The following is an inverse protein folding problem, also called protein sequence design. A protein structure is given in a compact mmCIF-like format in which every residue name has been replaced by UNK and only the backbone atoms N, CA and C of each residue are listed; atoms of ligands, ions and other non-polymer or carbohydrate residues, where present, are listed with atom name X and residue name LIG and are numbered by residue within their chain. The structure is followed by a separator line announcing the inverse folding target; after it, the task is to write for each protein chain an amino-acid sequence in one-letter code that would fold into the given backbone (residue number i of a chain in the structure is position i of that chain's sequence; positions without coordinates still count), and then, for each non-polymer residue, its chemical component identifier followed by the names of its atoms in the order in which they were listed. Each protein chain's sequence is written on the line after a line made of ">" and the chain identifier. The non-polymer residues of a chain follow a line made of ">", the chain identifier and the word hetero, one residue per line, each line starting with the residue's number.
data_IF_781195062198
#
_entry.id   IF_781195062198
#
_cell.length_a   1.000
_cell.length_b   1.000
_cell.length_c   1.000
_cell.angle_alpha   90.00
_cell.angle_beta   90.00
_cell.angle_gamma   90.00
#
_symmetry.space_group_name_H-M   'P 1'
#
loop_
_entity.id
_entity.type
_entity.pdbx_description
1 polymer ?
#
# COMPACT_ATOMS: atom_id res chain seq x y z
N UNK A 1 14.78 -0.46 22.45
CA UNK A 1 13.81 0.56 22.00
C UNK A 1 12.10 -0.07 22.34
N UNK A 2 12.60 -0.64 23.29
CA UNK A 2 11.00 -0.94 24.09
C UNK A 2 10.64 0.07 24.79
N UNK A 3 11.51 0.50 25.83
CA UNK A 3 11.44 1.54 26.91
C UNK A 3 10.60 2.92 25.66
N UNK A 4 10.84 2.95 24.68
CA UNK A 4 11.04 4.29 23.82
C UNK A 4 9.05 4.39 22.88
N UNK A 5 8.43 2.92 22.97
CA UNK A 5 7.36 2.58 22.30
C UNK A 5 6.25 3.32 22.91
N UNK A 6 6.03 3.27 24.46
CA UNK A 6 5.41 3.86 25.25
C UNK A 6 4.86 5.47 25.11
N UNK A 7 6.25 5.77 25.22
CA UNK A 7 6.20 7.41 24.68
C UNK A 7 6.09 7.98 23.45
N UNK A 8 6.51 7.36 22.18
CA UNK A 8 6.41 7.37 20.70
C UNK A 8 4.49 7.31 20.85
N UNK A 9 3.96 6.25 21.28
CA UNK A 9 2.23 6.04 21.50
C UNK A 9 1.50 6.97 21.81
N UNK A 10 2.14 7.56 23.24
CA UNK A 10 1.55 8.47 23.85
C UNK A 10 1.31 9.63 23.01
N UNK A 11 2.56 10.02 22.11
CA UNK A 11 2.41 11.47 21.59
C UNK A 11 1.96 11.20 20.16
N UNK A 12 1.99 10.15 19.37
CA UNK A 12 0.89 10.21 18.35
C UNK A 12 -0.52 9.67 18.68
N UNK A 13 -0.89 9.04 19.94
CA UNK A 13 -2.57 9.35 19.91
C UNK A 13 -3.04 10.14 20.58
N UNK A 14 -2.27 11.12 21.36
CA UNK A 14 -2.77 11.95 22.77
C UNK A 14 -1.88 13.56 21.85
N UNK A 15 -1.28 14.07 20.75
CA UNK A 15 -0.79 14.90 20.22
C UNK A 15 -1.13 15.11 18.89
N UNK A 16 -1.26 14.06 17.95
CA UNK A 16 -1.38 13.98 16.70
C UNK A 16 -0.60 14.81 16.15
N UNK A 17 1.08 14.73 16.38
CA UNK A 17 1.76 15.86 15.79
C UNK A 17 2.03 15.35 14.41
N UNK A 18 2.12 16.90 13.68
CA UNK A 18 2.56 16.59 11.97
C UNK A 18 3.85 15.36 11.91
N UNK A 19 3.77 14.78 10.74
CA UNK A 19 4.83 13.78 10.38
C UNK A 19 5.75 14.50 10.44
N UNK A 20 6.13 15.40 9.93
CA UNK A 20 7.55 16.41 9.60
C UNK A 20 8.26 16.17 11.48
N UNK A 21 7.30 17.35 12.22
CA UNK A 21 8.00 17.22 13.40
C UNK A 21 7.94 15.59 14.29
N UNK A 22 7.60 15.35 13.95
CA UNK A 22 7.30 13.43 14.39
C UNK A 22 8.61 12.78 14.26
N UNK A 23 8.93 12.73 12.72
CA UNK A 23 10.08 12.29 12.25
C UNK A 23 11.90 12.88 13.00
N UNK A 24 11.37 14.63 13.07
CA UNK A 24 12.59 14.88 13.37
C UNK A 24 12.66 14.42 15.11
N UNK A 25 12.18 14.07 16.00
CA UNK A 25 11.69 13.31 17.14
C UNK A 25 12.45 12.29 17.48
N UNK A 26 11.51 11.17 16.48
CA UNK A 26 11.21 9.64 16.10
C UNK A 26 12.00 9.23 15.12
N UNK A 27 13.38 9.50 14.31
CA UNK A 27 14.00 9.12 13.33
C UNK A 27 13.90 7.63 13.18
N UNK A 28 14.42 7.34 14.23
CA UNK A 28 14.68 5.99 14.54
C UNK A 28 12.91 5.12 13.74
N UNK A 29 11.73 5.10 14.21
CA UNK A 29 10.50 4.69 13.76
C UNK A 29 10.66 4.76 12.11
N UNK A 30 11.20 5.75 11.24
CA UNK A 30 10.91 5.76 9.92
C UNK A 30 12.43 4.77 9.43
N UNK A 31 12.31 3.40 9.57
CA UNK A 31 13.29 2.16 9.57
C UNK A 31 12.28 1.25 9.24
N UNK A 32 11.99 0.23 7.77
CA UNK A 32 12.07 -0.82 7.80
C UNK A 32 11.74 -1.75 8.64
N UNK A 33 12.56 -2.01 9.60
CA UNK A 33 12.66 -2.85 11.20
C UNK A 33 11.74 -2.16 12.11
N UNK A 34 11.53 -0.83 12.17
CA UNK A 34 11.10 -0.59 13.35
C UNK A 34 9.46 -0.25 13.24
N UNK A 35 9.73 0.09 12.23
CA UNK A 35 7.98 0.32 11.50
C UNK A 35 7.27 -1.26 12.02
N UNK A 36 7.70 -2.29 11.12
CA UNK A 36 7.77 -3.63 11.04
C UNK A 36 7.93 -4.11 12.69
N UNK A 37 8.78 -3.72 13.44
CA UNK A 37 8.42 -4.09 15.13
C UNK A 37 7.28 -3.23 15.73
N UNK A 38 7.11 -2.17 15.58
CA UNK A 38 5.92 -1.45 15.79
C UNK A 38 3.98 -1.59 15.81
N UNK A 39 4.05 -1.94 14.17
CA UNK A 39 2.76 -2.86 13.72
C UNK A 39 2.71 -3.95 14.48
N UNK A 40 3.84 -4.62 14.46
CA UNK A 40 3.83 -6.30 15.51
C UNK A 40 3.44 -6.33 16.75
N UNK A 41 4.43 -5.46 17.20
CA UNK A 41 3.58 -4.58 18.63
C UNK A 41 2.17 -4.22 18.94
N UNK A 42 1.73 -3.55 18.09
CA UNK A 42 0.02 -2.80 17.94
C UNK A 42 -0.58 -4.06 17.47
N UNK A 43 -0.46 -4.81 16.31
CA UNK A 43 -1.67 -5.95 15.82
C UNK A 43 -0.88 -7.71 16.45
N UNK A 44 -0.20 -7.16 17.32
CA UNK A 44 0.58 -8.85 17.26
C UNK A 44 0.76 -9.60 15.89
N UNK A 45 0.35 -9.53 14.63
CA UNK A 45 0.93 -9.85 13.39
C UNK A 45 2.10 -9.54 12.48
N UNK A 46 2.56 -10.70 12.26
CA UNK A 46 3.84 -10.36 11.60
C UNK A 46 3.41 -9.74 10.12
N UNK A 47 4.13 -8.54 9.74
CA UNK A 47 3.45 -7.68 8.76
C UNK A 47 3.67 -8.69 7.68
N UNK A 48 5.02 -8.65 7.21
CA UNK A 48 5.39 -8.94 5.76
C UNK A 48 4.72 -10.54 5.29
N UNK A 49 4.75 -11.39 6.22
CA UNK A 49 4.47 -12.81 6.19
C UNK A 49 2.93 -12.84 5.90
N UNK A 50 2.22 -11.90 6.96
CA UNK A 50 0.44 -12.14 6.34
C UNK A 50 0.40 -11.54 5.44
N UNK A 51 1.09 -10.49 5.21
CA UNK A 51 0.30 -9.75 3.78
C UNK A 51 0.97 -10.17 2.62
N UNK A 52 2.22 -10.74 2.48
CA UNK A 52 2.47 -10.99 1.29
C UNK A 52 1.76 -12.87 1.15
N UNK A 53 1.46 -13.49 1.76
CA UNK A 53 1.15 -14.97 1.53
C UNK A 53 -0.44 -15.08 1.86
N UNK A 54 -1.12 -13.51 2.36
CA UNK A 54 -2.74 -13.56 2.16
C UNK A 54 -2.67 -12.77 0.30
N UNK A 55 -1.86 -11.71 0.22
CA UNK A 55 -2.03 -11.45 -1.63
C UNK A 55 -1.65 -12.48 -2.10
N UNK A 56 -0.63 -13.67 -2.47
CA UNK A 56 -0.80 -14.81 -3.24
C UNK A 56 -1.94 -15.66 -3.10
N UNK A 57 -2.15 -15.83 -2.26
CA UNK A 57 -3.52 -16.99 -2.14
C UNK A 57 -4.37 -16.30 -2.45
N UNK A 58 -4.89 -15.29 -2.50
CA UNK A 58 -5.94 -14.41 -3.43
C UNK A 58 -5.83 -14.01 -4.26
N UNK A 59 -4.26 -13.78 -5.29
CA UNK A 59 -4.11 -13.06 -6.09
C UNK A 59 -5.07 -14.05 -7.62
N UNK A 60 -5.36 -15.44 -7.68
CA UNK A 60 -5.76 -15.89 -8.60
C UNK A 60 -7.13 -15.56 -8.38
N UNK A 61 -8.22 -15.41 -7.44
CA UNK A 61 -9.31 -15.36 -7.55
C UNK A 61 -9.44 -13.81 -7.80
N UNK A 62 -8.75 -12.74 -7.57
CA UNK A 62 -9.13 -11.51 -7.98
C UNK A 62 -8.69 -11.23 -8.94
N UNK A 63 -7.52 -12.13 -9.99
CA UNK A 63 -7.83 -12.17 -11.72
C UNK A 63 -8.82 -12.29 -11.91
N UNK A 64 -9.32 -13.29 -11.66
CA UNK A 64 -10.63 -13.81 -12.09
C UNK A 64 -12.05 -13.08 -11.58
N UNK A 65 -11.67 -12.30 -10.91
CA UNK A 65 -13.21 -10.93 -10.46
C UNK A 65 -12.94 -10.21 -11.41
N UNK A 66 -11.23 -9.46 -11.55
CA UNK A 66 -11.09 -8.68 -12.64
C UNK A 66 -11.35 -8.88 -13.87
N UNK A 67 -11.02 -10.05 -14.33
CA UNK A 67 -11.34 -10.30 -15.72
C UNK A 67 -12.95 -10.06 -16.16
N UNK A 68 -13.84 -10.62 -15.11
CA UNK A 68 -15.46 -10.65 -15.15
C UNK A 68 -16.09 -8.88 -14.90
N UNK A 69 -15.07 -8.08 -14.73
CA UNK A 69 -15.45 -6.73 -14.93
C UNK A 69 -15.39 -5.96 -16.40
N UNK A 70 -16.54 -5.33 -16.56
CA UNK A 70 -16.92 -4.40 -17.95
C UNK A 70 -16.94 -3.06 -17.89
N UNK A 71 -17.08 -2.41 -18.87
CA UNK A 71 -17.20 -0.70 -18.75
C UNK A 71 -15.71 -0.36 -18.70
N UNK A 72 -15.89 0.99 -18.02
CA UNK A 72 -14.73 1.70 -18.31
C UNK A 72 -13.39 0.87 -17.14
N UNK A 73 -14.15 0.28 -15.92
CA UNK A 73 -12.93 -0.07 -14.91
C UNK A 73 -12.67 -1.15 -15.36
N UNK A 74 -13.29 -2.32 -16.25
CA UNK A 74 -12.60 -3.13 -17.35
C UNK A 74 -11.18 -3.04 -17.79
N UNK A 75 -12.07 -1.96 -18.84
CA UNK A 75 -10.76 -1.79 -19.61
C UNK A 75 -9.72 -0.87 -18.84
N UNK A 76 -9.46 -0.02 -17.62
CA UNK A 76 -8.49 0.12 -16.94
C UNK A 76 -7.87 -1.03 -16.19
N UNK A 77 -8.57 -1.85 -15.43
CA UNK A 77 -8.15 -3.21 -14.87
C UNK A 77 -7.63 -3.67 -16.03
N UNK A 78 -7.98 -4.17 -17.32
CA UNK A 78 -7.10 -4.76 -18.53
C UNK A 78 -6.00 -4.18 -18.86
N UNK A 79 -5.34 -2.91 -18.45
CA UNK A 79 -4.75 -2.00 -19.15
C UNK A 79 -3.60 -2.25 -18.00
N UNK A 80 -4.15 -2.32 -17.04
CA UNK A 80 -3.45 -2.19 -15.47
C UNK A 80 -2.78 -4.00 -15.18
N UNK A 81 -3.65 -4.84 -15.65
CA UNK A 81 -2.62 -5.93 -15.83
C UNK A 81 -2.31 -6.70 -16.58
N UNK A 82 -1.88 -5.82 -18.14
CA UNK A 82 -0.94 -6.21 -19.09
C UNK A 82 0.41 -6.87 -18.98
N UNK A 83 0.88 -6.22 -18.24
CA UNK A 83 2.39 -6.34 -17.73
C UNK A 83 2.30 -7.96 -16.62
N UNK A 84 1.50 -8.63 -16.41
CA UNK A 84 1.59 -9.95 -15.55
C UNK A 84 1.80 -10.78 -17.04
N UNK A 85 1.28 -10.40 -18.58
CA UNK A 85 1.39 -11.32 -19.92
C UNK A 85 3.07 -11.38 -20.42
N UNK A 86 3.75 -10.34 -20.35
CA UNK A 86 4.97 -9.96 -20.71
C UNK A 86 6.29 -10.66 -19.94
N UNK A 87 5.76 -10.60 -18.25
CA UNK A 87 6.74 -11.03 -17.37
C UNK A 87 6.23 -12.09 -16.29
N UNK A 88 7.29 -12.86 -15.77
CA UNK A 88 7.22 -14.19 -14.90
C UNK A 88 7.11 -12.90 -13.26
N UNK A 89 7.45 -12.06 -13.46
CA UNK A 89 8.42 -11.31 -11.82
C UNK A 89 6.73 -11.48 -10.78
N UNK A 90 7.21 -11.82 -9.68
CA UNK A 90 6.01 -11.79 -8.64
C UNK A 90 5.67 -10.38 -8.04
N UNK A 91 6.84 -9.44 -8.40
CA UNK A 91 6.56 -8.04 -7.82
C UNK A 91 5.27 -7.30 -8.96
N UNK A 92 5.61 -7.47 -10.37
CA UNK A 92 4.70 -6.90 -11.03
C UNK A 92 3.00 -7.45 -10.89
N UNK A 93 3.12 -8.58 -10.68
CA UNK A 93 1.77 -9.24 -10.25
C UNK A 93 1.41 -8.56 -9.16
N UNK A 94 1.98 -9.16 -7.84
CA UNK A 94 1.44 -7.87 -7.14
C UNK A 94 0.98 -6.65 -7.17
N UNK A 95 1.79 -6.02 -7.54
CA UNK A 95 1.66 -4.63 -8.19
C UNK A 95 0.23 -4.54 -8.83
N UNK A 96 0.35 -5.12 -9.73
CA UNK A 96 -0.67 -4.95 -10.74
C UNK A 96 -2.07 -5.14 -10.23
N UNK A 97 -2.19 -6.35 -9.34
CA UNK A 97 -2.98 -6.59 -8.33
C UNK A 97 -3.89 -5.64 -7.44
N UNK A 98 -2.65 -4.93 -6.64
CA UNK A 98 -3.10 -4.07 -5.69
C UNK A 98 -3.33 -2.40 -6.58
N UNK A 99 -2.94 -2.48 -7.81
CA UNK A 99 -3.52 -1.67 -8.70
C UNK A 99 -5.10 -1.85 -9.39
N UNK A 100 -4.96 -3.06 -9.71
CA UNK A 100 -6.54 -3.53 -9.87
C UNK A 100 -7.33 -3.48 -8.63
N UNK A 101 -7.07 -3.52 -7.69
CA UNK A 101 -7.90 -3.68 -6.49
C UNK A 101 -8.42 -2.37 -5.92
N UNK A 102 -7.89 -1.19 -6.51
CA UNK A 102 -8.15 0.60 -5.92
C UNK A 102 -9.53 0.37 -7.42
N UNK A 103 -9.06 -0.23 -8.59
CA UNK A 103 -10.05 0.56 -10.03
C UNK A 103 -11.54 -0.51 -9.70
N UNK A 104 -11.08 -1.96 -9.16
CA UNK A 104 -12.55 -2.55 -8.91
C UNK A 104 -13.50 -1.94 -7.69
N UNK A 105 -12.85 -1.59 -6.83
CA UNK A 105 -13.75 -0.74 -5.58
C UNK A 105 -13.91 0.88 -6.29
N UNK A 106 -13.89 1.34 -7.28
CA UNK A 106 -13.91 2.56 -8.28
C UNK A 106 -13.16 3.48 -7.39
N UNK A 107 -12.11 3.26 -6.81
CA UNK A 107 -10.53 4.28 -6.83
C UNK A 107 -9.74 4.50 -7.62
N UNK A 108 -9.37 5.40 -7.58
CA UNK A 108 -7.80 5.97 -8.28
C UNK A 108 -7.15 5.12 -8.10
N UNK A 109 -5.84 4.05 -8.36
CA UNK A 109 -4.98 3.44 -8.49
C UNK A 109 -3.55 4.71 -8.42
N UNK A 110 -3.69 6.13 -8.78
CA UNK A 110 -2.71 7.08 -8.71
C UNK A 110 -2.80 7.49 -7.60
N UNK A 111 -3.72 7.38 -6.23
CA UNK A 111 -3.68 7.97 -5.36
C UNK A 111 -2.83 7.23 -4.65
N UNK A 112 -2.70 5.63 -4.86
CA UNK A 112 -2.20 4.65 -3.59
C UNK A 112 -0.39 4.56 -4.39
N UNK A 113 -0.04 4.43 -5.70
CA UNK A 113 1.01 4.71 -6.26
C UNK A 113 1.09 5.44 -7.44
N UNK A 114 2.01 6.49 -7.66
CA UNK A 114 2.09 7.48 -8.40
C UNK A 114 3.77 7.23 -8.94
N UNK A 115 3.95 7.14 -10.39
CA UNK A 115 4.69 6.94 -10.97
C UNK A 115 5.48 7.95 -11.40
N UNK A 116 6.80 8.61 -11.15
CA UNK A 116 7.49 9.32 -11.92
C UNK A 116 8.72 8.69 -13.13
N UNK A 117 8.81 9.57 -13.80
CA UNK A 117 10.48 9.48 -14.42
C UNK A 117 11.63 10.18 -13.86
N UNK A 118 12.54 9.37 -14.18
CA UNK A 118 13.61 10.14 -13.11
C UNK A 118 14.54 11.76 -13.72
N UNK A 119 13.54 11.60 -15.13
CA UNK A 119 14.13 12.98 -15.77
C UNK A 119 13.65 14.19 -14.83
N UNK A 120 12.23 13.49 -14.36
CA UNK A 120 11.44 14.72 -13.34
C UNK A 120 12.08 14.95 -12.20
N UNK A 121 12.47 16.27 -12.58
CA UNK A 121 12.79 16.65 -11.17
C UNK A 121 12.78 16.80 -9.97
N UNK A 122 12.84 16.58 -8.90
CA UNK A 122 12.42 16.78 -7.31
C UNK A 122 11.42 17.63 -7.14
N UNK A 123 10.72 18.28 -7.88
CA UNK A 123 9.16 19.01 -7.55
C UNK A 123 7.73 18.44 -7.87
N UNK A 124 8.25 17.51 -8.34
CA UNK A 124 6.83 17.05 -8.82
C UNK A 124 5.75 15.86 -7.18
N UNK A 125 6.77 15.70 -6.55
CA UNK A 125 6.63 14.64 -5.82
C UNK A 125 5.60 15.93 -4.27
N UNK A 126 5.76 17.07 -5.07
CA UNK A 126 5.01 17.92 -3.77
C UNK A 126 3.60 17.95 -3.50
N UNK A 127 2.98 17.34 -4.61
CA UNK A 127 1.45 17.56 -4.83
C UNK A 127 1.06 16.33 -3.94
N UNK A 128 1.56 15.22 -3.77
CA UNK A 128 1.74 13.33 -2.94
C UNK A 128 1.29 13.95 -1.17
N UNK A 129 0.52 14.91 -1.24
CA UNK A 129 0.07 14.59 0.69
C UNK A 129 0.18 12.64 1.09
N UNK A 130 -0.10 11.72 1.00
CA UNK A 130 -0.58 10.98 1.01
C UNK A 130 -0.27 9.97 -0.05
N UNK A 131 0.85 8.78 -0.17
CA UNK A 131 0.66 8.13 -1.54
C UNK A 131 2.67 7.30 -1.67
N UNK A 132 2.42 6.26 -2.11
CA UNK A 132 3.53 5.57 -2.49
C UNK A 132 4.41 6.34 -4.12
N UNK A 133 5.72 7.10 -4.23
CA UNK A 133 6.21 6.98 -5.33
C UNK A 133 7.00 5.81 -5.73
N UNK A 134 7.23 5.95 -7.40
CA UNK A 134 8.14 5.60 -8.08
C UNK A 134 8.71 5.72 -8.84
N UNK A 135 10.19 5.59 -9.08
CA UNK A 135 11.16 6.07 -9.87
C UNK A 135 11.28 5.03 -11.20
N UNK A 136 11.33 5.52 -12.55
CA UNK A 136 11.46 4.39 -13.34
C UNK A 136 12.51 5.10 -14.63
N UNK A 137 13.71 4.43 -14.83
CA UNK A 137 14.53 5.08 -15.76
C UNK A 137 13.58 5.34 -17.16
N UNK A 138 14.28 5.89 -17.95
CA UNK A 138 12.91 6.44 -19.49
C UNK A 138 13.46 5.50 -20.53
N UNK A 139 12.50 4.97 -20.79
CA UNK A 139 12.12 3.27 -21.65
C UNK A 139 12.34 2.07 -20.73
N UNK A 140 12.25 2.37 -19.80
CA UNK A 140 12.38 1.01 -18.47
C UNK A 140 10.89 0.00 -18.89
N UNK A 141 11.32 -1.28 -19.39
CA UNK A 141 10.16 -2.45 -19.40
C UNK A 141 9.18 -2.48 -18.28
N UNK A 142 8.22 -3.04 -18.41
CA UNK A 142 7.26 -3.53 -17.50
C UNK A 142 7.85 -4.49 -16.34
N UNK A 143 9.12 -5.13 -16.89
CA UNK A 143 9.80 -6.05 -15.83
C UNK A 143 10.98 -5.78 -15.09
N UNK A 144 11.02 -4.43 -15.41
CA UNK A 144 12.58 -3.89 -14.75
C UNK A 144 12.36 -3.13 -13.18
N UNK A 145 13.23 -3.16 -12.99
CA UNK A 145 13.05 -2.90 -11.50
C UNK A 145 13.29 -1.31 -11.00
N UNK A 146 12.84 -0.92 -10.62
CA UNK A 146 12.28 0.93 -10.47
C UNK A 146 13.90 1.25 -9.69
N UNK A 147 13.70 2.03 -9.92
CA UNK A 147 15.18 2.99 -9.39
C UNK A 147 15.40 3.31 -8.03
N UNK A 148 14.00 3.45 -7.44
CA UNK A 148 13.38 4.00 -6.40
C UNK A 148 11.99 3.91 -6.15
N UNK A 149 11.22 3.28 -4.90
CA UNK A 149 10.19 3.14 -4.42
C UNK A 149 9.91 3.76 -2.63
N UNK A 150 9.42 4.75 -2.94
CA UNK A 150 9.02 5.67 -1.19
C UNK A 150 7.45 5.96 -1.21
N UNK A 151 7.37 6.32 0.26
CA UNK A 151 6.83 6.64 0.92
C UNK A 151 6.08 7.80 1.40
N UNK A 152 5.22 8.93 0.72
CA UNK A 152 5.09 10.28 1.50
C UNK A 152 3.91 10.23 2.31
N UNK A 153 3.89 10.44 3.25
CA UNK A 153 3.14 10.96 4.43
C UNK A 153 2.65 12.62 5.05
N UNK A 154 1.67 13.22 4.88
CA UNK A 154 1.65 14.50 4.93
C UNK A 154 2.83 15.62 4.02
N UNK A 155 2.95 15.06 2.94
CA UNK A 155 4.09 16.08 1.76
C UNK A 155 5.46 15.45 2.64
N UNK A 156 5.66 14.85 3.63
CA UNK A 156 6.80 14.28 3.68
C UNK A 156 7.51 13.02 3.69
N UNK A 157 8.31 12.95 3.00
CA UNK A 157 9.13 11.47 2.49
C UNK A 157 9.45 10.69 3.68
N UNK A 158 8.89 9.75 4.09
CA UNK A 158 9.28 8.71 5.33
C UNK A 158 9.85 7.64 5.24
N UNK A 159 9.43 6.89 4.07
CA UNK A 159 10.58 5.78 3.64
C UNK A 159 11.31 5.95 2.26
N UNK A 160 12.19 5.63 1.40
CA UNK A 160 12.90 5.53 0.73
C UNK A 160 13.48 3.43 0.44
N UNK A 161 13.94 3.70 -0.95
CA UNK A 161 14.57 2.36 -1.39
C UNK A 161 14.31 0.75 -0.94
N UNK A 162 12.40 0.94 -1.40
CA UNK A 162 11.53 0.18 -0.94
C UNK A 162 11.88 -0.73 -2.05
N UNK A 163 12.56 -1.15 -3.05
CA UNK A 163 12.72 -1.90 -4.02
C UNK A 163 11.24 -1.91 -4.66
N UNK A 164 10.28 -2.39 -4.43
CA UNK A 164 8.68 -2.61 -5.63
C UNK A 164 7.69 -1.88 -4.62
N UNK A 165 6.82 -1.87 -5.30
CA UNK A 165 5.00 -1.26 -4.96
C UNK A 165 4.62 -2.22 -3.74
N UNK A 166 4.89 -3.42 -4.01
CA UNK A 166 3.75 -4.50 -3.30
C UNK A 166 4.37 -4.06 -1.82
N UNK A 167 5.70 -4.03 -1.81
CA UNK A 167 6.82 -4.16 -0.02
C UNK A 167 5.78 -2.67 0.37
N UNK A 168 6.07 -1.23 -0.71
CA UNK A 168 5.91 -0.04 -0.33
C UNK A 168 4.18 -0.03 0.12
N UNK A 169 3.03 -0.75 -0.08
CA UNK A 169 1.77 -0.67 0.11
C UNK A 169 2.41 -1.59 1.37
N UNK A 170 2.59 -2.72 1.57
CA UNK A 170 2.55 -3.28 3.10
C UNK A 170 2.83 -2.20 4.20
N UNK A 171 4.22 -1.83 3.71
CA UNK A 171 5.09 -1.06 4.82
C UNK A 171 4.41 0.30 5.05
N UNK A 172 3.44 1.24 4.05
CA UNK A 172 2.49 2.18 4.43
C UNK A 172 1.26 1.20 5.08
N UNK A 173 1.01 0.70 5.09
CA UNK A 173 -0.54 0.19 5.48
C UNK A 173 0.14 0.18 7.40
N UNK A 174 1.24 -0.49 7.57
CA UNK A 174 1.94 -0.66 9.05
C UNK A 174 2.29 1.02 9.34
N UNK A 175 2.30 1.78 8.77
CA UNK A 175 2.72 3.55 8.87
C UNK A 175 1.56 3.57 9.44
N UNK A 176 0.75 3.46 8.64
CA UNK A 176 -0.93 3.78 9.33
C UNK A 176 -1.16 3.54 10.65
N UNK A 177 -0.72 2.33 11.04
CA UNK A 177 -1.18 2.19 12.63
C UNK A 177 -0.25 2.46 13.66
N UNK A 178 0.98 2.57 13.33
CA UNK A 178 2.40 3.30 14.03
C UNK A 178 2.20 4.28 14.07
N UNK A 179 1.66 5.43 13.37
CA UNK A 179 1.33 6.68 13.49
C UNK A 179 -0.17 7.08 13.64
N UNK A 180 -1.04 6.17 14.08
CA UNK A 180 -2.55 6.16 14.30
C UNK A 180 -2.86 6.76 13.07
N UNK A 181 -2.68 6.73 12.18
CA UNK A 181 -3.64 7.54 11.03
C UNK A 181 -4.76 7.18 10.84
N UNK A 182 -5.40 8.17 9.94
CA UNK A 182 -7.04 7.32 9.04
C UNK A 182 -6.54 7.45 7.91
N UNK A 183 -7.31 6.21 7.72
CA UNK A 183 -6.94 5.75 5.89
C UNK A 183 -7.36 7.09 5.01
N UNK A 184 -6.81 7.29 3.54
CA UNK A 184 -7.26 8.62 2.88
C UNK A 184 -9.00 8.10 2.08
N UNK A 185 -9.56 9.26 2.27
CA UNK A 185 -11.08 9.03 2.05
C UNK A 185 -11.17 8.21 0.68
N UNK A 186 -10.44 8.62 -0.52
CA UNK A 186 -10.16 8.21 -1.94
C UNK A 186 -9.77 6.56 -1.89
N UNK A 187 -8.81 5.67 -1.21
CA UNK A 187 -9.07 4.84 -1.21
C UNK A 187 -9.41 3.68 0.03
N UNK A 188 -10.61 4.31 0.62
CA UNK A 188 -11.05 3.88 2.11
C UNK A 188 -11.48 1.91 1.93
N UNK A 189 -11.93 1.26 0.38
CA UNK A 189 -12.39 0.36 0.36
C UNK A 189 -11.26 -0.66 0.35
N UNK A 190 -10.28 -0.02 -0.66
CA UNK A 190 -9.16 -0.55 -0.51
C UNK A 190 -8.29 -0.95 0.45
N UNK A 191 -8.12 0.03 1.24
CA UNK A 191 -7.47 -0.17 2.87
C UNK A 191 -8.49 -1.21 3.65
N UNK A 192 -10.28 -1.20 3.32
CA UNK A 192 -10.59 -1.89 4.45
C UNK A 192 -10.49 -3.02 3.79
N UNK A 193 -10.00 -3.64 2.82
CA UNK A 193 -10.33 -5.23 1.84
C UNK A 193 -8.58 -5.48 2.37
N UNK A 194 -7.34 -4.78 2.92
CA UNK A 194 -6.45 -5.24 2.90
C UNK A 194 -6.73 -5.32 4.13
N UNK A 195 -6.77 -4.47 5.45
CA UNK A 195 -6.95 -4.76 6.68
C UNK A 195 -8.03 -5.40 7.04
N UNK A 196 -9.63 -5.57 6.65
CA UNK A 196 -10.06 -7.10 6.72
C UNK A 196 -10.26 -8.07 5.87
N UNK A 197 -9.74 -8.22 5.28
CA UNK A 197 -9.58 -9.53 4.35
C UNK A 197 -8.51 -10.14 3.56
N UNK A 198 -7.49 -9.37 4.13
CA UNK A 198 -5.97 -9.81 3.61
C UNK A 198 -5.09 -9.38 5.26
N UNK A 199 -5.34 -9.12 5.74
CA UNK A 199 -5.17 -8.89 7.46
C UNK A 199 -5.77 -9.06 8.43
N UNK A 200 -7.09 -9.86 8.28
CA UNK A 200 -7.72 -10.09 9.10
C UNK A 200 -7.46 -9.19 10.20
N UNK A 201 -7.65 -7.71 10.29
CA UNK A 201 -8.01 -6.79 11.18
C UNK A 201 -9.69 -6.33 11.37
N UNK A 202 -9.54 -6.08 12.40
CA UNK A 202 -11.09 -5.48 12.91
C UNK A 202 -12.09 -5.85 11.95
N UNK A 203 -12.19 -7.75 11.90
CA UNK A 203 -13.22 -8.33 11.70
C UNK A 203 -14.63 -7.65 11.94
N UNK A 204 -15.20 -6.34 12.52
CA UNK A 204 -16.27 -6.63 13.15
C UNK A 204 -17.64 -5.95 12.48
N UNK A 205 -17.44 -5.09 10.73
CA UNK A 205 -18.22 -5.40 10.09
C UNK A 205 -17.38 -4.85 8.95
N UNK A 206 -17.45 -5.51 7.51
CA UNK A 206 -17.13 -4.96 6.25
C UNK A 206 -18.15 -4.49 5.27
N UNK A 207 -17.52 -3.45 4.66
CA UNK A 207 -18.88 -2.52 3.82
C UNK A 207 -19.41 -3.56 2.83
N UNK A 208 -20.67 -3.12 2.11
CA UNK A 208 -21.39 -4.17 0.98
C UNK A 208 -20.33 -4.33 0.19
N UNK A 209 -19.59 -3.66 -0.63
CA UNK A 209 -18.69 -3.63 -1.48
C UNK A 209 -17.65 -4.67 -1.02
N UNK A 210 -16.97 -4.44 0.32
CA UNK A 210 -15.74 -5.33 1.17
C UNK A 210 -16.72 -6.89 1.10
N UNK A 211 -17.87 -6.97 1.03
CA UNK A 211 -18.74 -8.43 1.44
C UNK A 211 -18.69 -9.03 0.29
N UNK A 212 -19.19 -8.45 -0.74
CA UNK A 212 -19.25 -8.67 -2.21
C UNK A 212 -18.08 -8.86 -2.58
N UNK A 213 -16.90 -8.76 -2.21
CA UNK A 213 -15.39 -8.58 -2.63
C UNK A 213 -15.23 -10.35 -1.81
N UNK A 214 -15.24 -10.59 -0.97
CA UNK A 214 -14.94 -11.45 0.30
C UNK A 214 -15.51 -12.78 -0.20
N UNK A 215 -17.15 -12.64 -0.36
CA UNK A 215 -17.71 -13.57 -1.42
C UNK A 215 -17.25 -14.10 -2.53
N UNK A 216 -16.41 -13.08 -3.29
CA UNK A 216 -16.17 -13.57 -4.20
C UNK A 216 -14.86 -14.26 -4.17
N UNK A 217 -14.07 -13.89 -3.69
CA UNK A 217 -12.61 -14.69 -2.98
C UNK A 217 -12.77 -15.81 -2.11
N UNK A 218 -13.48 -16.12 -1.87
CA UNK A 218 -13.92 -17.78 -1.18
C UNK A 218 -14.57 -18.40 -2.28
N UNK A 219 -15.09 -17.80 -3.38
CA UNK A 219 -15.71 -19.11 -4.39
C UNK A 219 -14.40 -19.45 -5.56
N UNK A 220 -13.84 -18.64 -5.57
CA UNK A 220 -12.38 -19.03 -6.90
C UNK A 220 -11.45 -20.05 -6.50
#
# INVERSE_FOLDING_TARGET
>A
MEKTFACRRQEVVRQAPLIADFKTRWPALFHVREVNAEFKRITTINLQSKFFSSLDIHSTSLIDVYTKKGGVQGKKIKSIMLPITQTNSIDVRRECILKGLCVYFNEDPEKLVKEYMSIDNSSQTAETVFGIFVIRHEGAEPGDDPENVGIILEGVEVLDELGNVSFAVAMMFALVYALNLSYPPELKFTFEALQKIMMELDGNRLSTKGQVLKTLLSRA
#
